data_IF_781981286119
#
_entry.id   IF_781981286119
#
_cell.length_a   1.000
_cell.length_b   1.000
_cell.length_c   1.000
_cell.angle_alpha   90.00
_cell.angle_beta   90.00
_cell.angle_gamma   90.00
#
_symmetry.space_group_name_H-M   'P 1'
#
loop_
_entity.id
_entity.type
_entity.pdbx_description
1 polymer ?
#
# COMPACT_ATOMS: atom_id res chain seq x y z
N UNK A 1 18.98 -0.38 -19.31
CA UNK A 1 20.75 0.14 -18.38
C UNK A 1 20.05 0.67 -17.33
N UNK A 2 19.68 0.36 -15.89
CA UNK A 2 19.59 1.05 -14.98
C UNK A 2 20.48 2.23 -14.26
N UNK A 3 20.11 3.22 -14.48
CA UNK A 3 20.87 4.31 -14.38
C UNK A 3 21.21 4.07 -12.46
N UNK A 4 22.52 4.39 -12.56
CA UNK A 4 22.57 4.55 -10.80
C UNK A 4 22.02 5.62 -10.45
N UNK A 5 21.03 5.03 -9.11
CA UNK A 5 20.95 6.57 -8.13
C UNK A 5 21.84 6.62 -7.48
N UNK A 6 21.84 8.16 -7.65
CA UNK A 6 23.35 9.12 -6.97
C UNK A 6 22.79 9.19 -5.82
N UNK A 7 23.20 8.70 -4.47
CA UNK A 7 23.97 8.45 -2.83
C UNK A 7 24.69 10.33 -2.19
N UNK A 8 23.82 10.11 -1.82
CA UNK A 8 24.68 12.03 -0.62
C UNK A 8 25.57 11.31 0.50
N UNK A 9 26.03 11.63 0.81
CA UNK A 9 26.26 11.96 2.25
C UNK A 9 25.24 12.24 3.63
N UNK A 10 25.08 11.77 4.51
CA UNK A 10 23.92 12.41 5.52
C UNK A 10 24.48 13.50 5.84
N UNK A 11 25.57 14.33 5.71
CA UNK A 11 26.01 15.48 5.53
C UNK A 11 25.51 16.60 4.37
N UNK A 12 25.67 16.23 3.25
CA UNK A 12 25.10 16.92 2.48
C UNK A 12 23.66 16.60 1.91
N UNK A 13 23.22 15.77 2.86
CA UNK A 13 21.46 15.67 2.60
C UNK A 13 20.81 16.43 3.77
N UNK A 14 21.40 16.72 4.65
CA UNK A 14 20.99 17.49 5.50
C UNK A 14 21.21 18.89 4.95
N UNK A 15 22.18 19.05 4.61
CA UNK A 15 22.15 20.91 3.92
C UNK A 15 21.83 21.00 3.11
N UNK A 16 21.29 20.26 2.27
CA UNK A 16 20.07 20.24 1.04
C UNK A 16 18.78 20.28 1.57
N UNK A 17 18.24 19.47 2.45
CA UNK A 17 16.93 19.41 3.58
C UNK A 17 17.04 20.32 3.87
N UNK A 18 17.41 20.84 4.17
CA UNK A 18 17.47 22.58 5.15
C UNK A 18 17.42 23.44 4.29
N UNK A 19 17.51 23.56 2.73
CA UNK A 19 17.30 24.68 2.11
C UNK A 19 16.25 25.37 1.96
N UNK A 20 15.71 26.32 2.05
CA UNK A 20 14.28 26.75 2.00
C UNK A 20 13.63 26.14 0.57
N UNK A 21 14.45 25.85 -0.44
CA UNK A 21 13.66 25.49 -1.75
C UNK A 21 13.92 23.84 -1.94
N UNK A 22 14.08 23.30 -0.81
CA UNK A 22 13.92 22.13 -0.74
C UNK A 22 12.99 21.37 -1.16
N UNK A 23 11.26 21.40 -0.90
CA UNK A 23 10.20 21.02 -1.34
C UNK A 23 9.89 21.47 -3.06
N UNK A 24 10.71 22.26 -3.44
CA UNK A 24 10.47 22.51 -4.80
C UNK A 24 12.00 21.67 -5.50
N UNK A 25 12.92 21.88 -5.30
CA UNK A 25 14.29 20.80 -5.50
C UNK A 25 13.83 19.21 -5.02
N UNK A 26 13.22 19.26 -4.50
CA UNK A 26 13.38 17.42 -4.27
C UNK A 26 11.52 16.84 -4.43
N UNK A 27 11.14 16.84 -5.89
CA UNK A 27 9.79 17.34 -6.85
C UNK A 27 9.80 16.28 -8.09
N UNK A 28 8.73 15.71 -8.44
CA UNK A 28 8.45 15.14 -9.37
C UNK A 28 8.69 16.09 -10.81
N UNK A 29 7.71 17.47 -10.14
CA UNK A 29 8.14 18.68 -11.17
C UNK A 29 9.61 19.01 -11.27
N UNK A 30 10.79 19.36 -10.45
CA UNK A 30 11.83 19.41 -10.21
C UNK A 30 12.73 18.44 -11.35
N UNK A 31 12.49 16.90 -11.46
CA UNK A 31 13.13 16.42 -12.13
C UNK A 31 13.83 15.56 -10.63
N UNK A 32 13.99 16.55 -9.83
CA UNK A 32 14.47 15.05 -8.85
C UNK A 32 13.50 14.27 -7.97
N UNK A 33 13.07 13.56 -8.72
CA UNK A 33 11.80 12.36 -7.92
C UNK A 33 12.32 11.92 -6.53
N UNK A 34 12.77 11.86 -6.27
CA UNK A 34 13.82 10.87 -5.11
C UNK A 34 15.01 11.65 -4.60
N UNK A 35 15.05 11.69 -3.33
CA UNK A 35 16.38 11.70 -2.34
C UNK A 35 17.48 10.48 -1.77
N UNK A 36 18.11 9.64 -2.04
CA UNK A 36 19.53 8.30 -1.82
C UNK A 36 19.99 9.43 -1.01
N UNK A 37 20.47 8.82 0.47
CA UNK A 37 21.34 8.93 1.34
C UNK A 37 22.06 7.74 1.80
N UNK A 38 23.20 7.58 1.39
CA UNK A 38 24.31 6.36 1.97
C UNK A 38 24.33 6.89 3.79
N UNK A 39 23.59 5.95 4.33
CA UNK A 39 23.33 6.35 5.56
C UNK A 39 25.22 5.89 6.27
N UNK A 40 25.95 5.13 5.99
CA UNK A 40 26.81 5.06 5.91
C UNK A 40 28.42 5.88 5.91
N UNK A 41 27.82 6.81 5.24
CA UNK A 41 28.72 8.11 4.86
C UNK A 41 28.26 9.34 5.11
N UNK A 42 28.55 9.44 6.84
CA UNK A 42 28.03 10.64 7.60
C UNK A 42 28.83 11.94 7.09
N UNK A 43 29.96 12.10 6.50
CA UNK A 43 30.63 13.37 6.38
C UNK A 43 31.16 14.30 7.33
N UNK A 44 30.47 16.03 7.45
CA UNK A 44 30.98 16.75 8.39
C UNK A 44 30.36 16.39 9.82
N UNK A 45 30.52 16.63 10.94
CA UNK A 45 29.92 16.75 12.43
C UNK A 45 28.56 17.07 11.76
N UNK A 46 27.07 17.33 12.14
CA UNK A 46 26.00 17.87 12.41
C UNK A 46 25.69 18.03 13.64
N UNK A 47 25.26 19.53 13.67
CA UNK A 47 24.74 19.95 15.34
C UNK A 47 22.56 19.62 15.24
N UNK A 48 22.53 19.41 16.43
CA UNK A 48 21.67 19.03 16.70
C UNK A 48 20.01 19.74 15.90
N UNK A 49 20.09 20.68 15.93
CA UNK A 49 19.27 22.07 15.30
C UNK A 49 19.02 21.90 13.59
N UNK A 50 20.68 21.28 13.62
CA UNK A 50 20.62 20.73 11.71
C UNK A 50 19.56 19.41 11.38
N UNK A 51 19.84 18.40 12.25
CA UNK A 51 18.83 17.04 12.16
C UNK A 51 17.91 17.43 12.23
N UNK A 52 17.43 18.73 13.27
CA UNK A 52 15.83 18.94 13.44
C UNK A 52 15.21 19.12 12.54
N UNK A 53 15.87 20.56 11.82
CA UNK A 53 15.14 20.79 10.86
C UNK A 53 15.05 19.86 9.41
N UNK A 54 16.38 18.94 9.39
CA UNK A 54 16.38 17.97 8.40
C UNK A 54 15.40 17.00 8.55
N UNK A 55 14.94 16.48 10.11
CA UNK A 55 13.52 15.60 9.92
C UNK A 55 12.26 16.54 9.49
N UNK A 56 12.02 17.69 10.25
CA UNK A 56 10.98 18.08 9.10
C UNK A 56 11.12 18.61 7.99
N UNK A 57 12.13 18.67 7.25
CA UNK A 57 12.14 19.08 5.71
C UNK A 57 11.78 16.91 5.23
N UNK A 58 11.96 16.29 5.83
CA UNK A 58 11.88 14.50 5.25
C UNK A 58 10.68 14.52 5.39
N UNK A 59 9.51 15.37 6.14
CA UNK A 59 8.29 15.06 6.61
C UNK A 59 7.33 15.85 5.54
N UNK A 60 8.15 17.00 5.40
CA UNK A 60 7.64 18.04 3.86
C UNK A 60 7.84 17.73 2.56
N UNK A 61 8.74 17.00 1.98
CA UNK A 61 9.52 17.23 0.36
C UNK A 61 8.37 16.74 0.23
N UNK A 62 7.98 16.69 -1.59
CA UNK A 62 7.11 15.95 -2.37
C UNK A 62 8.28 15.04 -2.74
N UNK A 63 8.92 14.02 -2.63
CA UNK A 63 9.61 12.86 -3.27
C UNK A 63 9.94 11.97 -1.86
N UNK A 64 10.05 10.47 -2.41
CA UNK A 64 10.26 9.63 -1.59
C UNK A 64 11.67 9.88 -1.57
N UNK A 65 12.01 9.41 0.15
CA UNK A 65 13.57 9.44 0.70
C UNK A 65 13.83 7.81 1.24
N UNK A 66 15.06 7.64 0.45
CA UNK A 66 15.40 6.37 0.66
C UNK A 66 16.89 6.42 1.43
N UNK A 67 17.12 5.81 2.81
CA UNK A 67 18.33 5.34 3.64
C UNK A 67 19.48 4.06 2.60
N UNK A 68 20.26 4.13 2.26
CA UNK A 68 21.13 2.99 1.64
C UNK A 68 21.68 2.83 3.12
N UNK A 69 21.52 1.85 4.17
CA UNK A 69 22.36 1.61 5.48
C UNK A 69 23.50 0.25 4.90
N UNK A 70 24.78 0.86 5.09
CA UNK A 70 25.79 -0.07 4.55
C UNK A 70 27.07 0.24 5.94
N UNK A 71 27.46 -0.95 6.25
CA UNK A 71 28.37 -0.66 7.79
C UNK A 71 27.65 -0.18 8.91
N UNK A 72 28.43 0.39 9.47
CA UNK A 72 27.56 1.14 11.69
C UNK A 72 27.15 2.34 10.92
N UNK A 73 26.23 2.71 11.26
CA UNK A 73 25.03 4.33 11.51
C UNK A 73 26.11 5.04 12.27
N UNK A 74 26.72 5.94 12.02
CA UNK A 74 27.03 7.04 12.86
C UNK A 74 25.71 8.03 13.53
N UNK A 75 26.02 9.19 14.20
CA UNK A 75 25.27 9.99 15.20
C UNK A 75 24.42 10.21 14.01
N UNK A 76 24.38 10.90 13.08
CA UNK A 76 23.61 12.13 12.22
C UNK A 76 22.90 10.96 11.35
N UNK A 77 23.01 9.48 10.98
CA UNK A 77 22.41 8.34 10.41
C UNK A 77 21.72 7.81 11.08
N UNK A 78 22.28 7.79 12.71
CA UNK A 78 21.05 7.50 13.81
C UNK A 78 19.72 8.35 13.77
N UNK A 79 20.40 9.26 13.83
CA UNK A 79 18.89 10.49 14.31
C UNK A 79 17.95 10.67 12.91
N UNK A 80 18.31 10.45 11.78
CA UNK A 80 17.63 10.37 10.93
C UNK A 80 16.83 9.48 9.74
N UNK A 81 17.46 7.86 10.24
CA UNK A 81 17.04 6.50 9.40
C UNK A 81 15.38 6.19 9.77
N UNK A 82 15.12 6.45 10.68
CA UNK A 82 13.60 6.73 10.88
C UNK A 82 12.88 7.69 10.40
N UNK A 83 12.99 8.68 9.90
CA UNK A 83 12.56 9.93 9.40
C UNK A 83 12.45 9.44 7.46
N UNK A 84 13.38 8.66 7.13
CA UNK A 84 13.04 7.99 5.66
C UNK A 84 12.29 7.50 5.26
N UNK A 85 11.39 7.70 4.12
CA UNK A 85 10.35 6.63 3.64
C UNK A 85 10.57 4.99 3.72
N UNK A 86 11.85 4.68 3.06
CA UNK A 86 12.32 3.46 3.14
C UNK A 86 14.16 3.39 3.29
N UNK A 87 14.28 2.32 4.01
CA UNK A 87 15.53 1.92 4.60
C UNK A 87 15.97 0.72 4.07
N UNK A 88 16.74 0.52 2.98
CA UNK A 88 17.72 -0.85 1.75
C UNK A 88 18.68 -0.91 2.18
N UNK A 89 19.31 -2.19 2.36
CA UNK A 89 20.65 -2.77 2.57
C UNK A 89 21.66 -2.81 1.43
N UNK A 90 21.14 -3.20 0.22
CA UNK A 90 22.18 -3.36 -0.87
C UNK A 90 21.54 -2.13 -1.87
N UNK A 91 22.58 -1.98 -2.68
CA UNK A 91 22.61 -1.14 -4.02
C UNK A 91 21.40 -1.65 -5.32
N UNK A 92 21.58 -2.87 -5.22
CA UNK A 92 20.42 -3.06 -6.19
C UNK A 92 19.05 -3.17 -5.91
N UNK A 93 18.86 -3.01 -4.36
CA UNK A 93 17.32 -2.60 -3.63
C UNK A 93 17.03 -1.55 -3.66
N UNK A 94 18.18 0.59 -3.46
CA UNK A 94 17.82 1.22 -3.96
C UNK A 94 18.18 1.42 -5.54
N UNK A 95 18.44 0.48 -6.45
CA UNK A 95 18.19 1.05 -7.89
C UNK A 95 16.67 0.37 -8.49
N UNK A 96 16.16 -0.97 -7.85
CA UNK A 96 15.01 -1.20 -8.37
C UNK A 96 13.83 0.49 -7.93
N UNK A 97 14.35 0.21 -6.64
CA UNK A 97 13.10 1.49 -6.07
C UNK A 97 13.30 2.84 -6.87
N UNK A 98 14.82 3.51 -7.17
CA UNK A 98 14.77 4.18 -7.85
C UNK A 98 14.03 4.30 -9.60
N UNK A 99 14.45 3.27 -10.21
CA UNK A 99 13.54 2.79 -11.39
C UNK A 99 12.05 2.67 -11.38
N UNK A 100 11.53 2.32 -10.06
CA UNK A 100 10.21 2.36 -10.08
C UNK A 100 9.41 3.76 -10.09
N UNK A 101 10.00 4.56 -8.92
CA UNK A 101 9.79 5.74 -8.51
C UNK A 101 9.91 6.65 -9.84
N UNK A 102 11.39 6.52 -10.96
CA UNK A 102 11.36 7.11 -11.67
C UNK A 102 10.35 7.22 -12.97
N UNK A 103 9.87 5.90 -12.79
CA UNK A 103 8.92 5.63 -13.93
C UNK A 103 7.51 6.24 -13.49
N UNK A 104 6.90 6.28 -12.16
CA UNK A 104 6.01 6.75 -11.61
C UNK A 104 6.28 7.78 -10.77
N UNK A 105 6.64 9.23 -10.95
CA UNK A 105 6.89 9.68 -9.97
C UNK A 105 6.22 10.40 -9.26
N UNK A 106 5.06 11.01 -9.82
CA UNK A 106 3.51 11.36 -9.42
C UNK A 106 3.23 10.92 -8.21
N UNK A 107 2.77 9.79 -8.48
CA UNK A 107 2.17 8.61 -7.80
C UNK A 107 3.20 8.25 -6.61
N UNK A 108 4.38 7.77 -6.87
CA UNK A 108 5.59 7.84 -6.05
C UNK A 108 5.53 8.83 -4.63
N UNK A 109 5.63 10.22 -5.29
CA UNK A 109 5.09 11.09 -4.09
C UNK A 109 4.42 11.04 -3.22
N UNK A 110 3.06 10.90 -4.00
CA UNK A 110 1.67 11.22 -3.06
C UNK A 110 1.72 9.81 -2.86
N UNK A 111 2.09 8.45 -2.62
CA UNK A 111 2.23 7.66 -2.02
C UNK A 111 2.54 7.92 -0.80
N UNK A 112 4.23 8.81 -0.86
CA UNK A 112 5.20 8.73 0.79
C UNK A 112 4.57 9.91 1.60
N UNK A 113 4.17 10.93 0.81
CA UNK A 113 3.02 12.17 1.57
C UNK A 113 1.71 11.63 2.26
N UNK A 114 0.78 10.69 1.91
CA UNK A 114 -0.02 10.27 2.02
C UNK A 114 0.26 8.93 3.29
N UNK A 115 1.08 8.67 3.63
CA UNK A 115 1.82 7.41 4.09
C UNK A 115 2.35 8.19 5.60
N UNK A 116 3.22 9.16 5.22
CA UNK A 116 3.39 10.32 6.33
C UNK A 116 2.64 10.92 6.89
N UNK A 117 1.30 11.54 6.58
CA UNK A 117 0.58 12.01 6.76
C UNK A 117 -0.19 10.94 7.66
N UNK A 118 -0.25 9.59 7.24
CA UNK A 118 -1.75 8.92 7.62
C UNK A 118 -0.89 8.23 9.45
N UNK A 119 0.53 8.51 9.76
CA UNK A 119 0.73 7.76 11.00
C UNK A 119 0.00 8.31 12.16
N UNK A 120 -1.08 9.37 12.19
CA UNK A 120 -1.37 10.31 13.02
C UNK A 120 -2.81 10.49 13.13
N UNK A 121 -3.43 10.09 11.65
CA UNK A 121 -4.79 10.53 11.81
C UNK A 121 -5.85 8.93 12.19
N UNK A 122 -7.50 8.79 12.11
CA UNK A 122 -7.90 8.32 12.66
C UNK A 122 -8.09 7.42 11.16
N UNK A 123 -8.78 6.12 11.34
CA UNK A 123 -9.12 5.92 9.66
C UNK A 123 -10.14 6.12 9.10
N UNK A 124 -11.13 6.80 9.01
CA UNK A 124 -12.10 7.43 8.79
C UNK A 124 -11.35 8.72 7.68
N UNK A 125 -10.42 9.62 8.47
CA UNK A 125 -10.27 10.67 7.62
C UNK A 125 -8.65 9.93 6.99
N UNK A 126 -8.18 9.15 7.46
CA UNK A 126 -7.26 8.11 6.38
C UNK A 126 -7.64 7.80 4.79
N UNK A 127 -9.29 7.03 4.85
CA UNK A 127 -9.71 6.41 3.85
C UNK A 127 -10.24 7.25 3.08
N UNK A 128 -10.46 8.80 3.37
CA UNK A 128 -10.95 9.50 2.65
C UNK A 128 -9.32 10.31 2.26
N UNK A 129 -8.94 10.65 2.66
CA UNK A 129 -7.35 11.33 2.25
C UNK A 129 -6.94 9.96 1.10
N UNK A 130 -7.00 9.19 0.85
CA UNK A 130 -6.58 7.65 0.29
C UNK A 130 -7.63 7.68 -1.08
N UNK A 131 -8.68 7.91 -0.85
CA UNK A 131 -9.54 8.20 -1.90
C UNK A 131 -9.40 9.49 -2.67
N UNK A 132 -9.19 10.36 -2.15
CA UNK A 132 -8.66 12.08 -3.14
C UNK A 132 -7.60 12.06 -3.56
N UNK A 133 -6.53 11.38 -2.54
CA UNK A 133 -5.23 10.87 -3.48
C UNK A 133 -5.14 10.19 -4.96
N UNK A 134 -5.87 9.17 -4.29
CA UNK A 134 -5.97 8.19 -5.57
C UNK A 134 -7.18 8.39 -6.64
N UNK A 135 -8.13 9.41 -7.09
CA UNK A 135 -8.94 9.91 -7.11
C UNK A 135 -8.08 11.21 -8.13
N UNK A 136 -7.06 11.96 -7.42
CA UNK A 136 -6.51 12.90 -8.51
C UNK A 136 -5.43 12.03 -9.06
N UNK A 137 -4.87 11.37 -9.06
CA UNK A 137 -3.83 10.54 -9.81
C UNK A 137 -4.13 9.79 -10.85
N UNK A 138 -6.09 9.10 -10.76
CA UNK A 138 -6.94 8.99 -12.09
C UNK A 138 -7.17 9.62 -12.72
N UNK A 139 -7.12 10.96 -12.51
CA UNK A 139 -6.67 12.33 -13.70
C UNK A 139 -4.93 12.58 -14.27
N UNK A 140 -4.32 11.82 -13.62
CA UNK A 140 -2.91 12.31 -13.85
C UNK A 140 -2.54 11.64 -15.44
N UNK A 141 -1.00 11.71 -15.80
CA UNK A 141 -0.77 11.27 -17.20
C UNK A 141 0.51 10.19 -16.98
N UNK A 142 0.24 9.56 -15.77
CA UNK A 142 1.29 8.20 -15.47
C UNK A 142 -0.14 7.23 -15.81
N UNK A 143 -1.40 7.43 -15.02
CA UNK A 143 -2.63 6.33 -15.14
C UNK A 143 -2.90 6.77 -16.65
N UNK A 144 -3.08 7.74 -17.21
CA UNK A 144 -3.68 7.94 -18.69
C UNK A 144 -2.58 6.96 -19.74
N UNK A 145 -1.62 6.89 -19.53
CA UNK A 145 -0.23 6.19 -20.06
C UNK A 145 0.02 4.79 -19.78
N UNK A 146 -0.60 4.34 -18.84
CA UNK A 146 -1.12 2.69 -18.42
C UNK A 146 -2.34 2.39 -18.50
N UNK A 147 -2.87 2.99 -18.99
CA UNK A 147 -4.05 2.76 -19.18
C UNK A 147 -4.29 2.76 -20.89
N UNK A 148 -3.90 3.77 -21.82
CA UNK A 148 -3.43 3.61 -23.07
C UNK A 148 -3.00 2.14 -23.58
N UNK A 149 -1.88 1.17 -22.68
CA UNK A 149 -1.39 0.39 -22.81
C UNK A 149 -2.47 -0.69 -22.48
N UNK A 150 -3.27 -0.64 -21.54
CA UNK A 150 -3.70 -1.69 -21.21
C UNK A 150 -5.25 -2.25 -22.23
N UNK A 151 -5.38 -3.45 -22.39
CA UNK A 151 -6.43 -4.66 -23.06
C UNK A 151 -7.20 -4.49 -22.08
N UNK A 152 -8.66 -4.25 -21.90
CA UNK A 152 -9.56 -4.27 -21.53
C UNK A 152 -10.63 -6.13 -22.01
N UNK A 153 -10.79 -6.87 -21.38
CA UNK A 153 -11.32 -7.98 -21.53
C UNK A 153 -13.36 -7.56 -21.20
N UNK A 154 -13.91 -7.97 -21.84
CA UNK A 154 -15.38 -7.77 -22.12
C UNK A 154 -15.70 -7.66 -20.46
N UNK A 155 -16.78 -6.90 -20.33
CA UNK A 155 -17.51 -6.71 -19.31
C UNK A 155 -18.37 -7.38 -19.30
N UNK A 156 -18.39 -9.10 -18.35
CA UNK A 156 -19.57 -9.56 -18.47
C UNK A 156 -20.23 -10.16 -17.10
N UNK A 157 -21.66 -9.77 -16.90
CA UNK A 157 -22.15 -10.02 -15.41
C UNK A 157 -22.38 -11.85 -15.39
N UNK A 158 -21.85 -11.86 -14.10
CA UNK A 158 -21.33 -13.32 -13.60
C UNK A 158 -22.75 -13.34 -12.73
N UNK A 159 -23.30 -14.15 -12.82
CA UNK A 159 -25.10 -14.52 -12.14
C UNK A 159 -24.42 -15.13 -10.82
N UNK A 160 -23.49 -15.61 -10.69
CA UNK A 160 -22.77 -15.83 -9.79
C UNK A 160 -22.19 -15.11 -8.62
N UNK A 161 -22.64 -15.28 -7.09
CA UNK A 161 -22.33 -14.30 -6.11
C UNK A 161 -21.00 -14.32 -6.23
N UNK A 162 -20.41 -12.73 -6.40
CA UNK A 162 -18.85 -12.06 -6.40
C UNK A 162 -18.23 -12.56 -4.79
N UNK A 163 -19.18 -12.89 -3.74
CA UNK A 163 -18.87 -13.09 -2.29
C UNK A 163 -20.30 -14.42 -1.85
N UNK A 164 -19.61 -15.28 -1.60
CA UNK A 164 -20.74 -16.17 -0.59
C UNK A 164 -20.74 -16.04 0.39
N UNK A 165 -22.10 -15.88 1.00
CA UNK A 165 -22.05 -15.34 2.36
C UNK A 165 -23.31 -16.57 3.10
N UNK A 166 -22.56 -16.69 4.60
CA UNK A 166 -23.52 -18.08 5.44
C UNK A 166 -23.36 -17.44 6.77
N UNK A 167 -23.80 -18.29 7.77
CA UNK A 167 -23.77 -17.83 8.80
C UNK A 167 -23.58 -19.35 9.70
N UNK A 168 -22.74 -19.52 10.40
CA UNK A 168 -22.91 -20.48 11.29
C UNK A 168 -22.77 -20.47 12.82
N UNK A 169 -23.79 -20.48 13.12
CA UNK A 169 -24.12 -19.88 14.84
C UNK A 169 -24.28 -18.86 15.23
N UNK A 170 -22.77 -17.82 15.55
CA UNK A 170 -22.55 -16.85 15.84
C UNK A 170 -21.68 -16.56 14.91
N UNK A 171 -21.19 -16.90 13.86
CA UNK A 171 -20.12 -16.94 12.90
C UNK A 171 -20.51 -16.19 11.86
N UNK A 172 -20.15 -15.37 10.84
CA UNK A 172 -20.38 -15.10 9.62
C UNK A 172 -19.04 -15.57 8.68
N UNK A 173 -19.44 -16.08 7.75
CA UNK A 173 -18.37 -16.51 6.31
C UNK A 173 -18.84 -15.71 5.37
N UNK A 174 -17.62 -14.85 4.65
CA UNK A 174 -17.69 -13.91 3.96
C UNK A 174 -16.21 -14.46 2.81
N UNK A 175 -16.97 -15.02 1.89
CA UNK A 175 -15.64 -15.81 1.06
C UNK A 175 -15.89 -15.45 -0.34
N UNK A 176 -14.75 -14.88 -0.83
CA UNK A 176 -14.89 -14.15 -2.76
C UNK A 176 -14.91 -15.35 -3.18
N UNK A 177 -15.66 -15.10 -4.23
CA UNK A 177 -16.14 -16.35 -4.90
C UNK A 177 -16.54 -16.27 -6.44
N UNK A 178 -14.81 -15.63 -7.03
CA UNK A 178 -15.29 -15.45 -8.60
C UNK A 178 -13.61 -16.14 -8.61
N UNK A 179 -13.12 -17.67 -8.64
CA UNK A 179 -11.92 -18.40 -8.32
C UNK A 179 -11.02 -18.27 -9.50
N UNK A 180 -12.44 -18.35 -11.28
CA UNK A 180 -11.63 -17.94 -12.32
C UNK A 180 -11.46 -16.79 -12.55
N UNK A 181 -11.65 -15.80 -12.29
CA UNK A 181 -10.55 -14.48 -12.12
C UNK A 181 -9.66 -13.90 -10.72
N UNK A 182 -9.46 -15.09 -10.15
CA UNK A 182 -8.46 -14.84 -8.64
C UNK A 182 -8.94 -14.05 -8.20
N UNK A 183 -10.46 -14.06 -7.98
CA UNK A 183 -11.19 -13.24 -6.96
C UNK A 183 -11.07 -11.73 -7.12
N UNK A 184 -10.43 -11.33 -8.26
CA UNK A 184 -10.42 -9.82 -8.67
C UNK A 184 -11.65 -9.18 -8.13
N UNK A 185 -11.45 -7.72 -7.14
CA UNK A 185 -12.37 -6.84 -6.70
C UNK A 185 -12.73 -5.81 -7.69
N UNK A 186 -13.73 -6.70 -8.15
CA UNK A 186 -15.10 -5.42 -8.71
C UNK A 186 -16.04 -4.75 -8.15
N UNK A 187 -16.82 -3.98 -8.87
CA UNK A 187 -17.83 -3.33 -8.14
C UNK A 187 -18.63 -3.79 -7.68
N UNK A 188 -19.18 -5.34 -8.15
CA UNK A 188 -19.83 -6.06 -7.56
C UNK A 188 -19.30 -7.09 -6.31
N UNK A 189 -18.39 -7.51 -6.63
CA UNK A 189 -17.47 -7.94 -5.07
C UNK A 189 -17.56 -7.03 -4.17
N UNK A 190 -17.07 -5.40 -4.67
CA UNK A 190 -17.38 -4.40 -3.48
C UNK A 190 -18.70 -4.21 -2.89
N UNK A 191 -19.34 -4.39 -3.61
CA UNK A 191 -21.17 -4.29 -2.99
C UNK A 191 -21.69 -5.49 -2.10
N UNK A 192 -21.17 -6.81 -2.90
CA UNK A 192 -21.20 -7.58 -1.74
C UNK A 192 -20.85 -7.79 -0.77
N UNK A 193 -19.40 -7.32 -0.77
CA UNK A 193 -18.82 -7.76 0.42
C UNK A 193 -19.47 -6.18 1.26
N UNK A 194 -19.66 -5.06 1.39
CA UNK A 194 -20.27 -4.33 1.50
C UNK A 194 -21.97 -4.35 2.65
N UNK A 195 -22.53 -5.09 1.49
CA UNK A 195 -23.66 -6.03 2.83
C UNK A 195 -23.39 -6.72 3.86
N UNK A 196 -22.71 -7.68 3.23
CA UNK A 196 -21.97 -9.05 4.07
C UNK A 196 -21.82 -7.79 5.39
N UNK A 197 -20.10 -7.03 5.38
CA UNK A 197 -20.08 -6.23 6.35
C UNK A 197 -20.80 -5.37 7.27
N UNK A 198 -22.18 -4.70 6.21
CA UNK A 198 -22.82 -3.78 7.10
C UNK A 198 -24.15 -4.61 8.29
N UNK A 199 -24.34 -6.27 7.32
CA UNK A 199 -24.76 -6.74 8.69
C UNK A 199 -24.35 -7.28 9.62
N UNK A 200 -23.12 -7.50 9.38
CA UNK A 200 -22.13 -8.01 10.91
C UNK A 200 -21.90 -6.92 12.04
N UNK A 201 -21.63 -5.49 11.31
CA UNK A 201 -21.47 -4.26 11.63
C UNK A 201 -23.15 -3.99 12.81
N UNK A 202 -24.44 -4.74 12.38
CA UNK A 202 -25.66 -4.06 12.23
C UNK A 202 -26.05 -5.18 14.04
N UNK A 203 -25.59 -6.44 13.41
CA UNK A 203 -26.04 -7.89 14.13
C UNK A 203 -25.00 -7.53 15.35
N UNK A 204 -25.13 -7.62 17.07
CA UNK A 204 -23.82 -7.92 17.88
C UNK A 204 -24.19 -9.51 17.89
N UNK A 205 -24.99 -9.92 17.97
CA UNK A 205 -24.97 -12.30 17.57
C UNK A 205 -23.91 -12.15 17.04
N UNK A 206 -23.28 -11.80 15.84
CA UNK A 206 -22.22 -12.17 15.16
C UNK A 206 -21.02 -11.56 16.03
N UNK A 207 -20.69 -12.88 16.67
CA UNK A 207 -18.60 -12.78 17.22
C UNK A 207 -18.03 -12.87 16.91
N UNK A 208 -18.07 -13.39 15.34
CA UNK A 208 -17.07 -14.04 14.56
C UNK A 208 -17.23 -13.69 13.23
N UNK A 209 -15.95 -12.99 12.10
CA UNK A 209 -16.44 -13.32 11.08
C UNK A 209 -14.97 -13.87 10.19
N UNK A 210 -14.84 -14.59 9.71
CA UNK A 210 -14.44 -15.59 8.79
C UNK A 210 -14.19 -15.04 7.26
N UNK A 211 -13.10 -14.35 6.77
CA UNK A 211 -12.85 -13.41 5.42
C UNK A 211 -12.01 -14.78 4.89
N UNK A 212 -12.45 -15.18 3.98
CA UNK A 212 -11.59 -16.19 3.19
C UNK A 212 -11.53 -15.39 1.54
N UNK A 213 -10.79 -16.94 0.99
CA UNK A 213 -11.37 -16.62 -0.90
C UNK A 213 -11.31 -18.04 -1.60
N UNK A 214 -12.46 -18.19 -2.69
CA UNK A 214 -12.57 -19.44 -3.25
C UNK A 214 -11.37 -19.56 -4.07
N UNK A 215 -11.12 -20.59 -4.80
CA UNK A 215 -9.76 -21.45 -5.55
C UNK A 215 -8.70 -21.23 -5.17
N UNK A 216 -7.48 -21.17 -6.32
CA UNK A 216 -6.48 -20.85 -6.10
C UNK A 216 -5.89 -19.83 -5.40
N UNK A 217 -6.11 -18.04 -5.63
CA UNK A 217 -5.92 -17.05 -4.94
C UNK A 217 -7.23 -16.51 -3.95
N UNK A 218 -6.18 -15.81 -2.91
CA UNK A 218 -7.16 -15.13 -2.23
C UNK A 218 -7.79 -14.21 -3.19
N UNK A 219 -7.28 -13.22 -3.22
CA UNK A 219 -7.65 -12.36 -4.33
C UNK A 219 -6.53 -11.57 -5.33
N UNK A 220 -6.24 -11.45 -6.51
CA UNK A 220 -5.71 -10.78 -7.39
C UNK A 220 -5.59 -8.91 -7.43
N UNK A 221 -6.37 -8.30 -6.35
CA UNK A 221 -6.95 -7.07 -6.35
C UNK A 221 -7.78 -6.23 -7.67
N UNK A 222 -7.70 -5.38 -7.70
CA UNK A 222 -8.80 -4.68 -8.57
C UNK A 222 -9.13 -5.27 -9.92
N UNK A 223 -10.49 -5.52 -10.26
CA UNK A 223 -10.61 -5.82 -11.73
C UNK A 223 -9.94 -4.99 -12.76
N UNK A 224 -9.15 -5.18 -13.53
CA UNK A 224 -8.22 -4.66 -14.11
C UNK A 224 -9.42 -3.74 -15.49
N UNK A 225 -10.30 -4.62 -15.96
CA UNK A 225 -11.60 -4.54 -17.11
C UNK A 225 -12.05 -3.47 -16.26
N UNK A 226 -12.30 -3.29 -15.28
CA UNK A 226 -13.06 -1.71 -14.76
C UNK A 226 -12.39 -0.41 -14.60
N UNK A 227 -11.00 -0.26 -14.48
CA UNK A 227 -10.54 0.94 -14.66
C UNK A 227 -10.37 1.29 -15.54
N UNK A 228 -10.74 2.82 -15.40
CA UNK A 228 -10.92 4.16 -16.46
C UNK A 228 -12.45 3.91 -16.72
N UNK A 229 -13.67 2.98 -16.17
CA UNK A 229 -14.57 2.80 -16.98
C UNK A 229 -15.43 4.28 -15.85
N UNK A 230 -15.37 4.81 -14.90
CA UNK A 230 -16.13 5.41 -14.47
C UNK A 230 -15.83 6.69 -15.00
N UNK A 231 -17.17 7.63 -15.14
CA UNK A 231 -17.41 9.05 -15.82
C UNK A 231 -16.00 9.70 -15.66
N UNK A 232 -15.56 9.98 -14.27
CA UNK A 232 -14.85 10.91 -13.87
C UNK A 232 -14.51 10.33 -12.56
N UNK A 233 -13.15 11.54 -11.78
CA UNK A 233 -13.05 11.01 -10.70
C UNK A 233 -13.36 11.61 -9.75
N UNK A 234 -14.17 12.49 -9.62
CA UNK A 234 -15.20 13.15 -8.04
C UNK A 234 -16.58 12.04 -7.69
N UNK A 235 -17.28 11.28 -9.10
CA UNK A 235 -18.27 10.32 -9.25
C UNK A 235 -17.44 9.05 -8.29
N UNK A 236 -15.49 8.89 -9.16
CA UNK A 236 -15.23 7.66 -8.15
C UNK A 236 -14.37 7.91 -6.85
N UNK A 237 -14.44 8.99 -5.80
CA UNK A 237 -14.36 9.47 -4.77
C UNK A 237 -15.84 9.37 -4.02
N UNK A 238 -17.07 9.84 -4.73
CA UNK A 238 -18.18 9.65 -4.09
C UNK A 238 -18.63 8.11 -3.86
N UNK A 239 -18.31 7.51 -4.87
CA UNK A 239 -18.65 5.34 -4.80
C UNK A 239 -17.78 5.14 -3.85
N UNK A 240 -15.69 5.57 -3.69
CA UNK A 240 -15.48 5.05 -2.78
C UNK A 240 -15.67 5.10 -1.35
N UNK A 241 -16.10 6.37 -0.97
CA UNK A 241 -16.61 7.31 0.30
C UNK A 241 -17.43 6.40 1.41
N UNK A 242 -18.84 6.12 -0.55
CA UNK A 242 -20.45 5.62 0.43
C UNK A 242 -20.46 4.19 0.43
N UNK A 243 -19.45 3.66 -0.53
CA UNK A 243 -19.62 1.95 -0.59
C UNK A 243 -18.52 1.43 -0.42
N UNK A 244 -17.35 1.52 1.04
CA UNK A 244 -16.44 1.27 1.33
C UNK A 244 -16.29 -0.23 2.22
N UNK A 245 -15.96 -1.01 2.09
CA UNK A 245 -15.52 -2.38 2.66
C UNK A 245 -14.52 -2.50 3.67
N UNK A 246 -13.53 -0.99 3.11
CA UNK A 246 -12.69 -1.13 4.02
C UNK A 246 -13.07 -0.39 4.94
N UNK A 247 -13.81 0.74 5.18
CA UNK A 247 -14.25 1.38 6.40
C UNK A 247 -15.62 0.31 7.04
N UNK A 248 -16.46 -0.30 6.87
CA UNK A 248 -17.08 -1.45 7.54
C UNK A 248 -15.95 -2.49 8.12
N UNK A 249 -14.78 -3.05 7.40
CA UNK A 249 -13.85 -4.05 7.90
C UNK A 249 -12.98 -3.58 9.38
N UNK A 250 -12.97 -2.00 8.98
CA UNK A 250 -12.46 -1.47 10.27
C UNK A 250 -13.29 -1.26 11.49
N UNK A 251 -14.81 -1.08 10.88
CA UNK A 251 -16.27 -1.22 11.93
C UNK A 251 -15.88 -2.36 12.85
N UNK A 252 -15.51 -3.42 12.23
CA UNK A 252 -16.03 -4.55 13.13
C UNK A 252 -14.70 -5.74 12.91
N UNK A 253 -13.03 -5.23 13.02
CA UNK A 253 -11.77 -5.58 13.05
C UNK A 253 -11.31 -6.63 13.73
N UNK A 254 -11.79 -6.17 15.25
CA UNK A 254 -11.43 -6.85 16.23
C UNK A 254 -12.54 -8.53 16.18
N UNK A 255 -13.63 -8.61 15.25
CA UNK A 255 -14.48 -9.95 15.32
C UNK A 255 -13.78 -10.40 13.37
N UNK A 256 -12.91 -10.16 13.00
CA UNK A 256 -12.15 -10.66 11.59
C UNK A 256 -11.73 -11.07 11.85
N UNK A 257 -11.36 -12.16 11.25
CA UNK A 257 -10.44 -13.41 10.88
C UNK A 257 -10.13 -13.57 9.44
N UNK A 258 -9.06 -13.13 8.90
CA UNK A 258 -8.96 -13.03 7.84
C UNK A 258 -7.77 -14.21 6.99
N UNK A 259 -8.67 -15.32 5.75
CA UNK A 259 -7.68 -16.46 6.06
C UNK A 259 -7.37 -16.50 4.57
N UNK A 260 -5.89 -16.11 4.25
CA UNK A 260 -5.66 -15.88 2.60
C UNK A 260 -4.32 -16.87 2.31
N UNK A 261 -4.49 -17.32 1.24
CA UNK A 261 -3.84 -18.34 0.57
C UNK A 261 -3.47 -17.85 -1.10
N UNK A 262 -2.36 -18.48 -1.74
CA UNK A 262 -1.74 -17.87 -2.96
C UNK A 262 -1.92 -16.02 -3.10
N UNK A 263 -2.10 -15.77 -4.25
CA UNK A 263 -2.18 -13.98 -4.71
C UNK A 263 -3.03 -13.39 -3.61
N UNK A 264 -2.61 -12.74 -2.88
CA UNK A 264 -3.04 -11.32 -2.36
C UNK A 264 -2.63 -10.28 -2.49
N UNK A 265 -2.83 -9.43 -3.64
CA UNK A 265 -2.34 -8.36 -4.53
C UNK A 265 -3.33 -7.49 -4.27
N UNK A 266 -3.07 -6.17 -4.12
CA UNK A 266 -3.35 -4.51 -3.88
C UNK A 266 -4.88 -5.00 -2.75
N UNK A 267 -6.11 -4.26 -3.24
CA UNK A 267 -7.02 -4.97 -2.52
C UNK A 267 -7.52 -6.16 -1.31
N UNK A 268 -6.65 -7.21 -2.52
CA UNK A 268 -6.23 -8.43 -1.60
C UNK A 268 -5.65 -8.20 -0.46
N UNK A 269 -4.80 -7.88 -0.03
CA UNK A 269 -3.67 -7.61 1.03
C UNK A 269 -4.45 -6.05 1.96
N UNK A 270 -4.56 -5.24 1.24
CA UNK A 270 -5.36 -4.21 1.89
C UNK A 270 -6.91 -4.29 3.00
N UNK A 271 -7.30 -4.85 2.15
CA UNK A 271 -8.42 -5.35 3.04
C UNK A 271 -8.55 -6.11 3.85
N UNK A 272 -7.79 -7.42 3.92
CA UNK A 272 -7.09 -8.69 5.02
C UNK A 272 -6.49 -7.68 6.10
N UNK A 273 -5.68 -6.59 5.87
CA UNK A 273 -5.00 -6.19 6.93
C UNK A 273 -6.04 -5.35 8.08
N UNK A 274 -6.90 -4.77 7.38
CA UNK A 274 -7.77 -4.50 8.52
C UNK A 274 -8.48 -5.42 10.04
N UNK A 275 -8.27 -6.76 9.36
CA UNK A 275 -8.60 -8.01 10.23
C UNK A 275 -7.76 -8.16 11.52
N UNK A 276 -8.34 -8.52 12.44
CA UNK A 276 -7.51 -8.55 14.14
C UNK A 276 -6.42 -9.75 13.83
N UNK A 277 -7.05 -10.67 12.61
CA UNK A 277 -5.76 -12.00 12.85
C UNK A 277 -6.05 -12.03 11.25
N UNK A 278 -4.64 -12.30 10.51
CA UNK A 278 -4.20 -12.47 9.19
C UNK A 278 -3.75 -14.00 9.36
N UNK A 279 -4.48 -14.95 8.84
CA UNK A 279 -3.90 -16.26 8.83
C UNK A 279 -3.41 -16.89 7.24
N UNK A 280 -2.22 -17.09 7.14
CA UNK A 280 -1.71 -16.83 5.89
C UNK A 280 -1.39 -18.72 5.62
N UNK A 281 -1.82 -19.34 3.91
CA UNK A 281 -0.78 -20.65 3.51
C UNK A 281 0.74 -20.16 3.59
N UNK A 282 1.30 -21.00 3.59
CA UNK A 282 2.73 -21.21 3.35
C UNK A 282 2.76 -20.56 1.68
N UNK A 283 1.98 -20.79 0.94
CA UNK A 283 2.19 -20.28 -0.60
C UNK A 283 1.73 -18.81 -1.17
N UNK A 284 1.16 -18.38 0.04
CA UNK A 284 0.64 -16.69 0.03
C UNK A 284 2.03 -16.36 -0.30
N UNK A 285 1.30 -14.67 -0.91
CA UNK A 285 2.24 -13.88 -1.19
C UNK A 285 1.82 -12.44 -0.97
N UNK A 286 2.10 -11.05 -0.87
CA UNK A 286 1.40 -9.89 -0.66
C UNK A 286 2.30 -9.13 -1.77
N UNK A 287 1.12 -8.26 -2.43
CA UNK A 287 1.86 -7.23 -3.46
C UNK A 287 0.81 -6.36 -3.76
N UNK A 288 1.74 -4.73 -3.48
CA UNK A 288 0.89 -3.54 -3.41
C UNK A 288 1.89 -3.35 -5.53
N UNK A 289 0.92 -3.45 -6.37
CA UNK A 289 1.18 -3.24 -7.84
C UNK A 289 1.15 -1.72 -8.17
N UNK A 290 0.31 -1.03 -7.04
CA UNK A 290 -0.32 0.30 -8.20
C UNK A 290 0.55 1.30 -8.64
N UNK A 291 2.00 1.23 -8.25
CA UNK A 291 2.36 2.47 -8.43
C UNK A 291 2.65 1.84 -9.77
N UNK A 292 2.74 1.03 -10.55
CA UNK A 292 3.59 0.60 -11.77
C UNK A 292 2.32 1.25 -12.58
N UNK A 293 1.18 1.27 -11.85
CA UNK A 293 -0.18 2.05 -12.59
C UNK A 293 0.32 3.54 -12.66
N UNK A 294 0.99 3.72 -11.96
CA UNK A 294 0.47 5.20 -11.83
C UNK A 294 -0.47 5.95 -10.79
N UNK A 295 -0.91 4.96 -9.79
CA UNK A 295 -1.63 4.95 -8.68
C UNK A 295 -0.91 4.61 -7.43
N UNK A 296 -1.97 5.08 -6.61
CA UNK A 296 -1.23 4.39 -5.13
C UNK A 296 -2.22 3.33 -4.55
N UNK A 297 -2.10 2.92 -3.42
CA UNK A 297 -3.41 1.49 -3.11
C UNK A 297 -4.26 2.09 -2.63
N UNK A 298 -5.64 1.34 -2.60
CA UNK A 298 -6.92 2.50 -2.92
C UNK A 298 -8.02 1.52 -2.59
N UNK A 299 -7.89 0.62 -1.89
CA UNK A 299 -9.17 -0.16 -0.86
C UNK A 299 -8.58 -0.41 0.48
N UNK A 300 -8.07 0.66 1.09
CA UNK A 300 -7.55 1.55 2.31
C UNK A 300 -6.19 0.97 2.66
N UNK A 301 -5.58 0.19 1.83
CA UNK A 301 -3.93 -0.40 2.27
C UNK A 301 -2.84 0.75 2.54
N UNK A 302 -3.11 1.89 2.09
CA UNK A 302 -2.41 3.11 2.96
C UNK A 302 -2.73 3.46 4.60
N UNK A 303 -4.58 2.95 4.63
CA UNK A 303 -4.34 2.86 6.59
C UNK A 303 -3.91 1.56 6.96
N UNK A 304 -4.22 0.50 6.44
CA UNK A 304 -4.33 -1.00 7.51
C UNK A 304 -2.94 -1.51 7.28
N UNK A 305 -2.27 -1.24 6.20
CA UNK A 305 -0.66 -1.70 6.57
C UNK A 305 0.29 -0.93 7.32
N UNK A 306 0.01 0.47 7.17
CA UNK A 306 0.83 1.16 8.31
C UNK A 306 1.24 0.83 9.40
N UNK A 307 -0.61 0.05 9.46
CA UNK A 307 -1.09 0.31 11.15
C UNK A 307 -0.35 -1.36 11.97
N UNK A 308 -0.07 -2.34 10.53
CA UNK A 308 0.33 -3.56 10.70
C UNK A 308 2.09 -3.69 11.03
N UNK A 309 2.18 -3.36 9.80
CA UNK A 309 3.59 -3.26 9.32
C UNK A 309 4.39 -1.86 9.66
N UNK A 310 4.21 -1.15 9.84
CA UNK A 310 4.56 0.70 9.69
C UNK A 310 4.68 0.80 8.53
N UNK A 311 5.16 2.61 8.64
CA UNK A 311 4.99 3.33 7.40
C UNK A 311 6.31 2.59 6.54
N UNK A 312 7.68 2.59 6.76
CA UNK A 312 8.93 2.20 6.31
C UNK A 312 8.40 0.96 5.29
N UNK A 313 7.97 -0.08 6.32
CA UNK A 313 7.86 -1.24 5.49
C UNK A 313 6.75 -1.17 4.30
N UNK A 314 5.94 -0.67 4.54
CA UNK A 314 4.46 -0.19 3.28
C UNK A 314 5.13 0.41 2.30
N UNK A 315 5.91 1.28 2.68
CA UNK A 315 6.50 2.17 1.44
C UNK A 315 7.43 1.29 0.62
N UNK A 316 8.08 0.67 1.49
CA UNK A 316 8.80 -0.26 0.70
C UNK A 316 8.20 -1.16 -0.13
N UNK A 317 6.83 -2.02 0.07
CA UNK A 317 6.25 -2.57 -0.55
C UNK A 317 5.37 -2.08 -1.67
N UNK A 318 4.87 -0.97 -1.45
CA UNK A 318 4.22 -0.04 -2.88
C UNK A 318 5.12 0.92 -3.20
N UNK A 319 6.42 1.03 -2.99
CA UNK A 319 7.35 1.23 -3.98
C UNK A 319 7.92 0.90 -5.03
N UNK A 320 8.47 -0.87 -4.26
CA UNK A 320 9.51 -1.89 -5.21
C UNK A 320 8.56 -2.26 -6.17
N UNK A 321 6.91 -2.58 -6.06
CA UNK A 321 5.94 -3.46 -6.36
C UNK A 321 6.11 -4.88 -6.55
N UNK A 322 7.28 -5.17 -5.89
CA UNK A 322 7.78 -6.63 -5.23
C UNK A 322 6.76 -7.59 -4.72
N UNK A 323 7.06 -8.90 -4.74
CA UNK A 323 6.46 -9.60 -3.87
C UNK A 323 6.97 -10.16 -2.78
N UNK A 324 6.05 -10.31 -1.18
CA UNK A 324 6.66 -10.25 -0.47
C UNK A 324 5.83 -11.55 0.02
N UNK A 325 6.83 -12.50 -0.08
CA UNK A 325 6.74 -14.19 0.25
C UNK A 325 6.48 -14.09 1.96
N UNK A 326 5.19 -15.52 2.08
CA UNK A 326 4.81 -15.44 3.48
C UNK A 326 5.35 -15.39 4.65
N UNK A 327 6.36 -15.82 4.81
CA UNK A 327 7.34 -16.22 5.53
C UNK A 327 7.87 -14.60 6.01
N UNK A 328 8.47 -14.28 5.09
CA UNK A 328 8.69 -12.41 5.26
C UNK A 328 7.51 -11.72 5.75
N UNK A 329 6.28 -11.72 5.16
CA UNK A 329 5.34 -10.83 5.29
C UNK A 329 4.92 -11.41 6.87
N UNK A 330 5.21 -12.69 7.10
CA UNK A 330 4.74 -12.99 8.95
C UNK A 330 5.84 -12.66 9.85
N UNK A 331 7.46 -12.61 9.18
CA UNK A 331 8.42 -11.86 10.18
C UNK A 331 7.91 -10.06 10.36
N UNK A 332 7.34 -9.69 9.50
CA UNK A 332 7.03 -7.96 9.34
C UNK A 332 5.73 -8.00 10.50
N UNK A 333 4.75 -8.94 10.74
CA UNK A 333 3.57 -8.98 10.97
C UNK A 333 2.63 -8.58 10.52
N UNK A 334 2.44 -8.52 8.62
CA UNK A 334 1.29 -8.71 7.96
C UNK A 334 0.64 -9.83 8.40
N UNK A 335 1.35 -10.98 8.17
CA UNK A 335 0.39 -12.16 8.69
C UNK A 335 0.82 -12.45 9.84
N UNK A 336 -0.28 -12.86 11.15
CA UNK A 336 0.10 -13.45 12.59
C UNK A 336 0.38 -14.67 12.40
N UNK A 337 0.24 -15.71 11.41
CA UNK A 337 0.13 -16.93 11.39
C UNK A 337 0.45 -18.11 10.11
N UNK A 338 1.42 -18.85 9.83
CA UNK A 338 0.89 -19.68 8.94
C UNK A 338 0.66 -21.06 8.85
N UNK A 339 0.03 -21.46 8.44
CA UNK A 339 -0.60 -23.00 7.44
C UNK A 339 0.16 -23.57 6.88
N UNK A 340 0.62 -24.68 6.44
CA UNK A 340 1.04 -25.80 5.78
C UNK A 340 -0.25 -25.80 4.74
N UNK A 341 0.04 -25.75 3.15
CA UNK A 341 -1.33 -26.34 2.53
C UNK A 341 -1.59 -27.65 2.39
N UNK A 342 -2.37 -28.17 2.54
CA UNK A 342 -2.86 -29.42 2.78
C UNK A 342 -3.27 -29.72 1.26
N UNK A 343 -2.36 -31.22 0.94
CA UNK A 343 -2.48 -31.57 -0.44
C UNK A 343 -4.02 -31.90 -0.78
N UNK A 344 -4.34 -31.59 -1.47
CA UNK A 344 -5.90 -31.63 -2.40
C UNK A 344 -5.88 -33.06 -3.07
#
# INVERSE_FOLDING_TARGET
MTGEVATLSVADAVDRLRSPDAPERFSPVSGQPLIAVELGREGRALAHHELAAARESLRRIPAPSVGLRRGSLGQGAKALVDHFDVVVNTPSELARLGERVSANPRAASTLVQLLRHGETRDVEAGLVAESLAYSTLQAGPEFATWLAGHTRGPLRPDPRPAVRMWRELDRLHLELDRPEKHNAYSAAMRDALCEGLALAVADDHIEEIVFSGAGASFCSGGDLDEFGTLPDPATAHAIRTTRSAARLLARCAERVRAEVHGACVGAGIELPAFASRVSAHEDAFALLPELTMGLVPGAGGTVSLPRRIGRQRTAWLALSAERLPAETARDWGLFDELHAVEPG
#
